data_IF_268790969203
#
_entry.id   IF_268790969203
#
_cell.length_a   1.000
_cell.length_b   1.000
_cell.length_c   1.000
_cell.angle_alpha   90.00
_cell.angle_beta   90.00
_cell.angle_gamma   90.00
#
_symmetry.space_group_name_H-M   'P 1'
#
loop_
_entity.id
_entity.type
_entity.pdbx_description
1 polymer ?
#
# COMPACT_ATOMS: atom_id res chain seq x y z
N UNK A 1 15.16 -8.15 -24.00
CA UNK A 1 14.31 -8.07 -22.93
C UNK A 1 14.01 -6.50 -22.63
N UNK A 2 13.21 -6.07 -22.68
CA UNK A 2 12.95 -4.84 -21.83
C UNK A 2 12.67 -4.75 -20.68
N UNK A 3 13.40 -4.26 -19.89
CA UNK A 3 13.26 -4.38 -18.81
C UNK A 3 12.28 -3.32 -18.55
N UNK A 4 10.82 -3.77 -18.40
CA UNK A 4 9.21 -2.42 -18.15
C UNK A 4 10.06 -1.29 -16.92
N UNK A 5 10.02 0.10 -17.58
CA UNK A 5 10.95 0.81 -17.00
C UNK A 5 9.70 1.71 -15.80
N UNK A 6 8.30 0.69 -15.18
CA UNK A 6 7.77 1.29 -14.71
C UNK A 6 7.87 1.84 -12.84
N UNK A 7 9.30 1.92 -12.87
CA UNK A 7 9.70 3.29 -11.83
C UNK A 7 9.68 4.51 -11.64
N UNK A 8 8.37 4.28 -12.16
CA UNK A 8 7.81 5.82 -11.49
C UNK A 8 7.14 5.70 -10.33
N UNK A 9 8.34 5.59 -8.68
CA UNK A 9 7.73 5.65 -7.69
C UNK A 9 8.38 7.45 -7.34
N UNK A 10 6.99 8.22 -7.39
CA UNK A 10 7.22 9.42 -7.24
C UNK A 10 7.83 9.36 -5.68
N UNK A 11 8.76 10.26 -5.69
CA UNK A 11 9.84 10.46 -4.48
C UNK A 11 9.21 11.35 -3.25
N UNK A 12 7.60 11.13 -3.05
CA UNK A 12 7.08 11.52 -2.33
C UNK A 12 6.61 10.81 -0.78
N UNK A 13 6.70 10.12 -0.79
CA UNK A 13 6.90 9.22 0.63
C UNK A 13 8.00 8.21 0.71
N UNK A 14 8.46 8.32 1.97
CA UNK A 14 9.86 7.40 2.54
C UNK A 14 9.28 6.01 2.92
N UNK A 15 8.62 5.44 2.11
CA UNK A 15 8.02 3.70 1.84
C UNK A 15 7.94 3.40 0.66
N UNK A 16 8.73 2.11 0.36
CA UNK A 16 8.82 1.44 -0.32
C UNK A 16 7.33 1.04 -1.31
N UNK A 17 7.38 0.98 -2.38
CA UNK A 17 6.46 0.48 -2.67
C UNK A 17 5.47 -0.62 -2.16
N UNK A 18 6.66 -1.74 -2.38
CA UNK A 18 6.55 -3.56 -1.92
C UNK A 18 5.73 -3.25 -0.29
N UNK A 19 6.33 -2.27 0.59
CA UNK A 19 6.26 -2.18 1.69
C UNK A 19 4.77 -2.25 1.83
N UNK A 20 4.47 -0.86 0.77
CA UNK A 20 2.77 -0.22 0.68
C UNK A 20 1.78 -1.05 0.36
N UNK A 21 2.50 -2.06 -0.54
CA UNK A 21 1.60 -2.84 -1.29
C UNK A 21 1.56 -4.39 -0.30
N UNK A 22 2.24 -4.36 0.51
CA UNK A 22 2.29 -5.69 1.87
C UNK A 22 1.18 -5.43 2.26
N UNK A 23 1.26 -4.01 3.11
CA UNK A 23 0.24 -3.67 3.97
C UNK A 23 -0.80 -3.55 3.57
N UNK A 24 -1.20 -3.81 2.25
CA UNK A 24 -2.74 -3.68 2.01
C UNK A 24 -3.54 -4.55 1.12
N UNK A 25 -2.45 -5.72 0.90
CA UNK A 25 -2.34 -7.26 0.13
C UNK A 25 -3.14 -8.03 0.72
N UNK A 26 -3.27 -7.95 2.10
CA UNK A 26 -4.12 -9.09 3.07
C UNK A 26 -5.33 -8.35 3.15
N UNK A 27 -5.56 -6.85 3.58
CA UNK A 27 -6.71 -6.42 3.60
C UNK A 27 -7.68 -6.04 2.03
N UNK A 28 -7.06 -6.38 1.27
CA UNK A 28 -7.48 -6.09 -0.18
C UNK A 28 -8.24 -7.81 -0.24
N UNK A 29 -7.36 -8.67 0.04
CA UNK A 29 -7.84 -10.16 -0.24
C UNK A 29 -9.12 -10.49 0.74
N UNK A 30 -8.94 -9.98 2.01
CA UNK A 30 -10.51 -10.02 2.89
C UNK A 30 -11.19 -9.35 2.12
N UNK A 31 -11.21 -8.21 1.70
CA UNK A 31 -12.49 -7.55 1.17
C UNK A 31 -12.88 -8.20 -0.26
N UNK A 32 -12.10 -8.58 -1.03
CA UNK A 32 -11.87 -9.35 -2.09
C UNK A 32 -12.07 -10.87 -2.27
N UNK A 33 -12.58 -11.71 -1.75
CA UNK A 33 -11.86 -13.12 -1.70
C UNK A 33 -11.59 -13.75 -2.88
N UNK A 34 -10.88 -14.17 -3.56
CA UNK A 34 -10.55 -14.36 -4.93
C UNK A 34 -9.56 -14.18 -5.78
N UNK A 35 -9.65 -12.41 -5.31
CA UNK A 35 -9.06 -11.48 -6.06
C UNK A 35 -7.74 -11.00 -5.62
N UNK A 36 -6.62 -11.06 -6.14
CA UNK A 36 -5.41 -10.48 -5.59
C UNK A 36 -4.88 -8.98 -5.96
N UNK A 37 -4.22 -8.46 -5.35
CA UNK A 37 -3.69 -7.10 -5.59
C UNK A 37 -3.04 -7.15 -6.77
N UNK A 38 -2.32 -8.18 -7.26
CA UNK A 38 -1.65 -8.34 -8.44
C UNK A 38 -2.70 -8.44 -9.71
N UNK A 39 -3.77 -9.04 -9.65
CA UNK A 39 -4.73 -9.11 -10.72
C UNK A 39 -5.58 -7.85 -10.72
N UNK A 40 -6.17 -7.07 -9.27
CA UNK A 40 -6.25 -5.31 -10.05
C UNK A 40 -4.73 -4.55 -10.38
N UNK A 41 -3.85 -4.75 -10.13
CA UNK A 41 -2.70 -4.31 -10.86
C UNK A 41 -2.46 -4.49 -12.37
N UNK A 42 -3.09 -5.29 -12.78
CA UNK A 42 -3.15 -6.16 -14.01
C UNK A 42 -4.66 -5.01 -14.65
N UNK A 43 -5.46 -5.40 -14.02
CA UNK A 43 -7.20 -4.65 -14.44
C UNK A 43 -6.30 -2.75 -14.58
N UNK A 44 -6.04 -2.11 -13.69
CA UNK A 44 -5.75 -0.66 -13.53
C UNK A 44 -4.82 -0.48 -14.53
N UNK A 45 -4.35 -1.67 -15.51
CA UNK A 45 -3.46 -1.02 -16.77
C UNK A 45 -4.58 -0.60 -17.60
N UNK A 46 -5.86 -1.54 -17.35
CA UNK A 46 -6.82 -1.33 -19.33
C UNK A 46 -7.64 -0.33 -18.81
N UNK A 47 -8.87 0.08 -16.99
CA UNK A 47 -9.45 0.52 -16.90
C UNK A 47 -9.09 1.18 -15.61
N UNK A 48 -9.91 2.65 -16.07
CA UNK A 48 -9.81 4.29 -15.31
C UNK A 48 -10.18 3.82 -14.05
N UNK A 49 -11.16 2.94 -13.57
CA UNK A 49 -12.24 2.77 -13.05
C UNK A 49 -10.92 2.35 -11.65
N UNK A 50 -10.24 0.58 -11.99
CA UNK A 50 -9.21 0.05 -11.56
C UNK A 50 -8.13 0.91 -11.07
N UNK A 51 -7.87 2.04 -12.02
CA UNK A 51 -6.82 2.79 -11.77
C UNK A 51 -7.18 3.46 -10.47
N UNK A 52 -8.13 4.46 -10.13
CA UNK A 52 -8.70 5.09 -9.03
C UNK A 52 -8.49 4.37 -7.79
N UNK A 53 -9.38 2.49 -7.96
CA UNK A 53 -9.31 1.74 -6.86
C UNK A 53 -7.86 1.43 -6.54
N UNK A 54 -6.76 1.08 -7.26
CA UNK A 54 -5.38 0.95 -6.83
C UNK A 54 -4.85 2.13 -6.07
N UNK A 55 -4.89 3.35 -6.94
CA UNK A 55 -4.83 4.58 -5.99
C UNK A 55 -5.29 5.18 -4.89
N UNK A 56 -6.69 4.38 -4.73
CA UNK A 56 -7.23 4.75 -3.21
C UNK A 56 -6.38 3.64 -2.25
N UNK A 57 -6.73 2.36 -2.44
CA UNK A 57 -6.08 1.57 -1.58
C UNK A 57 -4.13 1.94 -1.57
N UNK A 58 -3.58 2.89 -2.43
CA UNK A 58 -2.16 3.16 -1.80
C UNK A 58 -2.28 3.71 -1.21
N UNK A 59 -3.07 5.08 -0.79
CA UNK A 59 -3.56 6.30 -0.10
C UNK A 59 -3.94 5.45 1.29
N UNK A 60 -4.42 4.58 1.59
CA UNK A 60 -4.56 3.71 3.05
C UNK A 60 -3.43 2.58 3.39
N UNK A 61 -2.75 2.20 2.45
CA UNK A 61 -1.19 2.18 2.80
C UNK A 61 -0.39 2.84 3.53
N UNK A 62 -0.45 4.05 2.33
CA UNK A 62 0.39 5.01 3.49
C UNK A 62 0.31 5.85 4.21
N UNK A 63 -1.16 6.02 4.83
CA UNK A 63 -1.59 6.44 6.06
C UNK A 63 -1.58 5.18 6.84
N UNK A 64 -1.73 4.20 7.02
CA UNK A 64 -1.16 3.10 7.55
C UNK A 64 0.19 2.95 8.21
N UNK A 65 1.54 3.09 7.27
CA UNK A 65 2.87 3.25 7.00
C UNK A 65 3.32 4.37 8.20
N UNK A 66 1.81 5.51 7.67
CA UNK A 66 2.43 6.44 8.89
C UNK A 66 1.82 6.51 10.17
N UNK A 67 0.73 6.02 10.14
CA UNK A 67 0.24 5.38 11.61
C UNK A 67 1.07 4.69 12.37
N UNK A 68 2.00 3.51 11.60
CA UNK A 68 2.58 2.81 12.08
C UNK A 68 4.31 3.38 12.94
N UNK A 69 4.37 4.11 11.72
CA UNK A 69 5.48 5.02 12.37
C UNK A 69 5.39 6.06 13.67
N UNK A 70 3.79 6.62 13.42
CA UNK A 70 3.62 7.43 14.94
C UNK A 70 3.74 5.99 16.59
N UNK A 71 2.85 5.25 16.26
CA UNK A 71 3.28 4.28 16.93
C UNK A 71 4.37 3.64 17.22
N UNK A 72 5.60 3.63 16.48
CA UNK A 72 6.81 3.01 16.53
C UNK A 72 7.57 4.11 17.39
N UNK A 73 7.02 5.42 16.78
CA UNK A 73 7.82 6.73 17.71
C UNK A 73 7.28 7.17 19.29
N UNK A 74 5.86 6.34 19.50
CA UNK A 74 5.75 6.26 20.57
C UNK A 74 5.76 5.42 21.87
N UNK A 75 7.37 5.38 22.57
CA UNK A 75 6.98 4.38 23.54
C UNK A 75 6.89 5.38 24.83
N UNK A 76 5.26 5.53 25.19
CA UNK A 76 5.26 5.89 26.15
C UNK A 76 4.03 5.63 26.79
N UNK A 77 3.38 4.83 27.88
CA UNK A 77 3.75 5.02 28.93
C UNK A 77 2.79 4.31 29.89
N UNK A 78 3.68 3.80 30.76
CA UNK A 78 2.92 3.47 32.21
C UNK A 78 3.43 1.90 32.71
N UNK A 79 4.95 2.16 33.26
CA UNK A 79 5.00 1.45 34.32
C UNK A 79 5.71 2.56 35.65
N UNK A 80 4.54 2.90 36.39
CA UNK A 80 5.05 3.72 37.47
C UNK A 80 3.70 2.35 38.65
N UNK A 81 5.28 2.02 39.41
CA UNK A 81 4.45 1.44 40.80
C UNK A 81 4.36 2.30 41.76
#
# INVERSE_FOLDING_TARGET
MGTDSRQHLDSGSAWDRTYLESLIREDFERCHPGETLEDLKRRASFSKEDKGLLRDWMAVAEARAAAACKAKASPARSTIR
#
